data_IF_582205473849
#
_entry.id   IF_582205473849
#
_cell.length_a   1.000
_cell.length_b   1.000
_cell.length_c   1.000
_cell.angle_alpha   90.00
_cell.angle_beta   90.00
_cell.angle_gamma   90.00
#
_symmetry.space_group_name_H-M   'P 1'
#
loop_
_entity.id
_entity.type
_entity.pdbx_description
1 polymer ?
#
# COMPACT_ATOMS: atom_id res chain seq x y z
N UNK A 1 16.85 3.53 -5.88
CA UNK A 1 16.27 3.52 -5.05
C UNK A 1 14.59 2.44 -5.58
N UNK A 2 14.04 1.50 -4.63
CA UNK A 2 12.89 0.80 -5.05
C UNK A 2 11.63 1.41 -5.58
N UNK A 3 11.02 1.42 -6.20
CA UNK A 3 9.78 1.92 -6.76
C UNK A 3 8.63 0.88 -6.46
N UNK A 4 7.41 1.66 -5.83
CA UNK A 4 6.16 0.85 -5.62
C UNK A 4 5.36 0.98 -7.42
N UNK A 5 5.18 -0.64 -7.65
CA UNK A 5 4.35 -0.57 -8.95
C UNK A 5 2.73 0.34 -8.63
N UNK A 6 1.82 0.57 -7.65
CA UNK A 6 0.51 1.23 -7.41
C UNK A 6 0.95 2.39 -7.71
N UNK A 7 2.28 3.36 -7.23
CA UNK A 7 2.13 4.99 -7.19
C UNK A 7 3.28 5.68 -7.60
N UNK A 8 4.37 4.60 -8.20
CA UNK A 8 5.32 5.20 -9.01
C UNK A 8 6.85 6.08 -7.75
N UNK A 9 6.12 5.79 -6.18
CA UNK A 9 6.89 6.41 -5.23
C UNK A 9 7.92 5.73 -4.77
N UNK A 10 9.25 6.07 -4.79
CA UNK A 10 10.41 5.58 -4.36
C UNK A 10 9.92 5.32 -2.58
N UNK A 11 10.59 3.74 -2.10
CA UNK A 11 10.89 3.68 -1.18
C UNK A 11 12.02 3.07 -0.84
N UNK A 12 12.52 3.18 0.53
CA UNK A 12 13.64 2.63 1.04
C UNK A 12 14.17 1.42 0.81
N UNK A 13 15.41 0.66 0.45
CA UNK A 13 15.84 -0.67 0.09
C UNK A 13 15.33 -1.67 1.35
N UNK A 14 15.34 -1.01 2.62
CA UNK A 14 14.92 -1.64 3.78
C UNK A 14 13.64 -1.80 4.08
N UNK A 15 12.70 -1.24 3.40
CA UNK A 15 11.63 -1.80 3.04
C UNK A 15 11.02 -2.61 1.99
N UNK A 16 11.61 -2.50 0.82
CA UNK A 16 11.78 -3.33 -0.09
C UNK A 16 12.18 -4.90 0.23
N UNK A 17 13.43 -4.89 1.47
CA UNK A 17 13.77 -6.14 1.89
C UNK A 17 12.50 -6.57 2.39
N UNK A 18 11.35 -6.36 3.06
CA UNK A 18 10.28 -6.93 3.81
C UNK A 18 9.19 -7.28 2.85
N UNK A 19 8.70 -6.00 1.86
CA UNK A 19 7.51 -5.94 2.00
C UNK A 19 7.14 -5.99 -0.02
N UNK A 20 8.58 -6.63 0.01
CA UNK A 20 8.63 -7.08 -1.59
C UNK A 20 7.68 -8.56 -1.92
N UNK A 21 7.11 -8.89 -3.38
CA UNK A 21 6.96 -10.47 -2.79
C UNK A 21 8.22 -11.04 -3.83
N UNK A 22 7.94 -11.95 -3.89
CA UNK A 22 9.01 -13.45 -4.64
C UNK A 22 9.20 -13.38 -5.73
N UNK A 23 9.02 -11.88 -6.89
CA UNK A 23 9.44 -11.31 -8.00
C UNK A 23 10.03 -10.17 -7.65
N UNK A 24 10.32 -9.74 -6.23
CA UNK A 24 10.59 -8.41 -5.95
C UNK A 24 9.88 -7.29 -6.29
N UNK A 25 8.38 -7.66 -6.52
CA UNK A 25 7.74 -6.32 -6.50
C UNK A 25 6.83 -5.46 -5.37
N UNK A 26 6.61 -4.59 -5.23
CA UNK A 26 6.08 -3.62 -4.33
C UNK A 26 5.11 -3.24 -4.51
N UNK A 27 4.02 -3.63 -3.87
CA UNK A 27 2.35 -3.57 -4.76
C UNK A 27 1.46 -2.31 -3.56
N UNK A 28 2.03 -2.68 -2.77
CA UNK A 28 1.93 -1.14 -1.84
C UNK A 28 2.96 -0.67 -0.77
N UNK A 29 3.33 0.74 -1.22
CA UNK A 29 3.93 1.57 -0.17
C UNK A 29 3.50 2.20 1.00
N UNK A 30 4.18 2.73 2.17
CA UNK A 30 3.23 3.01 3.14
C UNK A 30 2.45 4.08 3.31
N UNK A 31 2.98 5.36 1.81
CA UNK A 31 1.27 6.17 1.53
C UNK A 31 0.19 5.31 0.89
N UNK A 32 0.22 4.11 -0.26
CA UNK A 32 -0.71 3.65 -0.28
C UNK A 32 -1.22 2.81 0.48
N UNK A 33 -1.01 2.03 1.38
CA UNK A 33 -0.96 1.48 2.69
C UNK A 33 -1.73 2.41 3.69
N UNK A 34 -1.27 3.64 3.76
CA UNK A 34 -1.90 4.23 5.31
C UNK A 34 -3.32 4.13 5.16
N UNK A 35 -4.09 4.45 4.17
CA UNK A 35 -5.80 4.36 3.80
C UNK A 35 -6.04 2.94 3.36
N UNK A 36 -5.49 2.01 3.24
CA UNK A 36 -6.05 0.68 3.01
C UNK A 36 -7.21 0.17 3.77
N UNK A 37 -8.58 0.09 2.72
CA UNK A 37 -9.17 -0.54 3.74
C UNK A 37 -10.65 0.97 3.90
N UNK A 38 -10.60 2.31 4.01
CA UNK A 38 -10.62 3.00 4.70
C UNK A 38 -12.13 3.35 4.22
N UNK A 39 -12.28 3.46 2.60
CA UNK A 39 -13.55 2.98 1.51
C UNK A 39 -14.38 2.12 2.38
N UNK A 40 -14.12 0.76 2.16
CA UNK A 40 -14.51 0.36 2.49
C UNK A 40 -15.52 0.10 3.98
N UNK A 41 -14.38 0.50 5.06
CA UNK A 41 -15.24 0.98 6.23
C UNK A 41 -16.29 2.03 6.32
N UNK A 42 -15.83 3.28 5.86
CA UNK A 42 -16.93 4.49 5.19
C UNK A 42 -18.07 3.97 4.94
N UNK A 43 -17.99 2.92 3.87
CA UNK A 43 -19.25 2.61 3.19
C UNK A 43 -20.04 1.81 4.23
N UNK A 44 -19.68 0.67 4.88
CA UNK A 44 -20.27 0.36 5.93
C UNK A 44 -20.72 1.03 6.76
N UNK A 45 -20.27 2.18 7.61
CA UNK A 45 -20.92 2.96 8.53
C UNK A 45 -22.06 4.35 7.75
N UNK A 46 -21.94 4.45 6.66
CA UNK A 46 -22.48 4.97 5.97
C UNK A 46 -24.43 3.85 5.58
N UNK A 47 -24.17 2.65 5.81
CA UNK A 47 -25.28 2.23 5.40
C UNK A 47 -25.75 1.76 7.02
N UNK A 48 -24.80 1.67 7.98
CA UNK A 48 -25.74 1.45 9.37
C UNK A 48 -26.15 3.07 10.14
N UNK A 49 -26.16 3.69 9.12
CA UNK A 49 -26.44 4.91 9.98
C UNK A 49 -27.95 5.33 9.58
#
# INVERSE_FOLDING_TARGET
MPTCEHCDAHVSDRFARVFSDERGQIHACPNCSANAGIAEVTKQRAHDA
#
